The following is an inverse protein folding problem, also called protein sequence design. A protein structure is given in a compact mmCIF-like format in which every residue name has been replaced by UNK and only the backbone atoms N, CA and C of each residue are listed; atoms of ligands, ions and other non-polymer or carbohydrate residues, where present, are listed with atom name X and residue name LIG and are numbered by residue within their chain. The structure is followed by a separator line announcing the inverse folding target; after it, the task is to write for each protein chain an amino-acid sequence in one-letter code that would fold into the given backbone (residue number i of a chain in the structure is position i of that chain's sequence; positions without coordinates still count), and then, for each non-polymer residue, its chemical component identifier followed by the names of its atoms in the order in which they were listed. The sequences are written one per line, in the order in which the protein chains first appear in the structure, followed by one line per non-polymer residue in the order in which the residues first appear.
data_IF_280429520631
#
_entry.id   IF_280429520631
#
_cell.length_a   1.000
_cell.length_b   1.000
_cell.length_c   1.000
_cell.angle_alpha   90.00
_cell.angle_beta   90.00
_cell.angle_gamma   90.00
#
_symmetry.space_group_name_H-M   'P 1'
#
loop_
_entity.id
_entity.type
_entity.pdbx_description
1 polymer ?
#
# COMPACT_ATOMS: atom_id res chain seq x y z
N UNK A 1 19.45 -1.68 29.37
CA UNK A 1 18.06 -0.79 29.28
C UNK A 1 17.02 -0.75 28.20
N UNK A 2 15.71 -1.51 27.96
CA UNK A 2 14.93 -1.08 26.27
C UNK A 2 14.42 0.77 27.13
N UNK A 3 15.17 1.22 25.55
CA UNK A 3 14.60 2.43 25.55
C UNK A 3 12.93 2.79 25.89
N UNK A 4 12.16 2.53 26.16
CA UNK A 4 10.94 2.44 25.78
C UNK A 4 10.02 3.62 25.35
N UNK A 5 10.59 3.73 24.16
CA UNK A 5 9.78 4.93 23.25
C UNK A 5 8.22 5.34 23.42
N UNK A 6 7.99 6.60 23.95
CA UNK A 6 6.29 6.70 23.90
C UNK A 6 6.04 6.99 22.30
N UNK A 7 5.28 5.66 22.23
CA UNK A 7 4.52 5.95 20.71
C UNK A 7 3.36 7.27 20.92
N UNK A 8 2.85 7.48 19.47
CA UNK A 8 1.72 8.70 19.49
C UNK A 8 0.82 7.88 19.19
N UNK A 9 -0.58 8.67 19.31
CA UNK A 9 -1.86 8.36 18.80
C UNK A 9 -1.69 7.35 17.67
N UNK A 10 -1.26 8.23 16.94
CA UNK A 10 -1.22 7.85 14.91
C UNK A 10 -0.49 6.16 15.00
N UNK A 11 0.97 6.46 15.50
CA UNK A 11 1.60 5.28 15.88
C UNK A 11 1.04 3.81 15.95
N UNK A 12 0.06 4.05 17.45
CA UNK A 12 -0.46 3.02 18.20
C UNK A 12 -1.24 2.69 17.48
N UNK A 13 -2.44 3.55 16.49
CA UNK A 13 -3.23 3.09 15.34
C UNK A 13 -2.81 2.35 14.64
N UNK A 14 -1.56 2.49 13.46
CA UNK A 14 -0.98 2.21 12.85
C UNK A 14 -0.79 0.47 12.88
N UNK A 15 -0.08 0.69 14.47
CA UNK A 15 0.18 -0.36 14.74
C UNK A 15 -1.41 -1.75 15.42
N UNK A 16 -2.19 -1.20 15.42
CA UNK A 16 -3.41 -1.83 15.72
C UNK A 16 -3.98 -2.36 14.40
N UNK A 17 -3.69 -1.11 13.08
CA UNK A 17 -4.44 -1.82 11.87
C UNK A 17 -3.45 -3.00 10.96
N UNK A 18 -2.03 -3.09 11.70
CA UNK A 18 -1.42 -4.28 11.43
C UNK A 18 -2.17 -5.31 12.03
N UNK A 19 -1.93 -5.68 13.44
CA UNK A 19 -2.88 -6.59 14.30
C UNK A 19 -3.81 -7.01 13.56
N UNK A 20 -4.85 -6.40 13.04
CA UNK A 20 -6.56 -6.87 12.29
C UNK A 20 -6.45 -7.29 11.13
N UNK A 21 -5.43 -6.65 10.23
CA UNK A 21 -4.81 -7.06 9.26
C UNK A 21 -4.48 -8.68 8.81
N UNK A 22 -3.04 -8.89 9.88
CA UNK A 22 -2.48 -10.20 10.15
C UNK A 22 -3.74 -11.20 10.68
N UNK A 23 -4.21 -10.43 11.79
CA UNK A 23 -5.76 -11.46 11.98
C UNK A 23 -6.23 -12.14 11.09
N UNK A 24 -6.85 -11.20 10.45
CA UNK A 24 -7.88 -11.39 8.94
C UNK A 24 -7.37 -12.46 7.97
N UNK A 25 -5.75 -11.84 7.64
CA UNK A 25 -5.04 -12.89 6.49
C UNK A 25 -5.22 -14.69 7.58
N UNK A 26 -4.60 -14.56 8.60
CA UNK A 26 -4.35 -15.48 9.34
C UNK A 26 -5.63 -16.44 9.62
N UNK A 27 -6.78 -16.02 9.51
CA UNK A 27 -7.90 -16.64 9.61
C UNK A 27 -8.81 -16.61 8.32
N UNK A 28 -8.91 -16.08 7.28
CA UNK A 28 -9.19 -16.08 5.60
C UNK A 28 -10.23 -15.07 6.29
N UNK A 29 -10.92 -13.89 6.50
CA UNK A 29 -11.90 -13.39 7.17
C UNK A 29 -11.47 -12.15 6.68
N UNK A 30 -12.81 -11.02 5.99
CA UNK A 30 -12.65 -9.74 5.72
C UNK A 30 -12.15 -8.81 7.14
N UNK A 31 -11.13 -7.76 6.71
CA UNK A 31 -10.96 -7.14 7.98
C UNK A 31 -11.48 -6.24 8.45
N UNK A 32 -12.33 -5.93 7.62
CA UNK A 32 -13.32 -4.73 7.78
C UNK A 32 -14.27 -5.39 9.25
N UNK A 33 -14.75 -6.50 8.98
CA UNK A 33 -15.69 -7.41 9.91
C UNK A 33 -15.12 -7.53 11.30
N UNK A 34 -13.79 -7.45 11.60
CA UNK A 34 -13.20 -7.71 12.68
C UNK A 34 -12.76 -6.32 13.29
N UNK A 35 -12.95 -5.24 12.09
CA UNK A 35 -12.92 -4.21 13.28
C UNK A 35 -14.61 -4.20 13.18
N UNK A 36 -15.27 -4.00 12.84
CA UNK A 36 -16.44 -3.87 13.46
C UNK A 36 -17.09 -4.71 14.66
N UNK A 37 -16.67 -6.38 14.62
CA UNK A 37 -16.64 -7.02 15.77
C UNK A 37 -16.16 -6.37 17.10
N UNK A 38 -14.92 -5.92 16.60
CA UNK A 38 -14.41 -5.25 17.98
C UNK A 38 -14.65 -3.51 18.11
N UNK A 39 -15.31 -3.15 17.35
CA UNK A 39 -15.93 -1.97 17.86
C UNK A 39 -17.05 -2.24 18.65
N UNK A 40 -17.91 -3.22 18.31
CA UNK A 40 -19.41 -3.89 18.65
C UNK A 40 -19.13 -4.41 20.28
N UNK A 41 -18.12 -5.09 20.60
CA UNK A 41 -17.43 -5.70 21.67
C UNK A 41 -17.25 -4.66 22.71
N UNK A 42 -16.20 -3.70 22.03
CA UNK A 42 -15.40 -1.97 22.93
C UNK A 42 -16.91 -1.66 23.69
N UNK A 43 -18.14 -1.91 23.07
CA UNK A 43 -19.54 -0.84 24.13
C UNK A 43 -19.52 -1.07 25.29
N UNK A 44 -19.57 -2.61 25.37
CA UNK A 44 -19.74 -3.41 26.56
C UNK A 44 -18.31 -3.32 27.32
N UNK A 45 -18.36 -2.11 28.26
CA UNK A 45 -17.09 -2.35 29.67
C UNK A 45 -16.35 -3.97 29.98
N UNK A 46 -17.44 -4.73 29.87
CA UNK A 46 -17.02 -6.58 30.61
C UNK A 46 -16.33 -7.13 29.87
N UNK A 47 -16.09 -6.79 28.33
CA UNK A 47 -15.42 -7.81 27.17
C UNK A 47 -14.39 -7.36 27.37
N UNK A 48 -13.55 -6.78 27.86
CA UNK A 48 -12.33 -6.05 28.22
C UNK A 48 -11.99 -5.83 27.10
N UNK A 49 -12.37 -5.21 26.00
CA UNK A 49 -11.68 -4.95 24.69
C UNK A 49 -11.92 -3.34 24.46
N UNK A 50 -10.35 -3.22 24.07
CA UNK A 50 -10.43 -1.70 23.75
C UNK A 50 -11.20 -1.11 22.80
N UNK A 51 -11.41 0.57 22.80
CA UNK A 51 -12.15 1.04 21.46
C UNK A 51 -11.06 1.19 20.12
N UNK A 52 -11.43 0.65 19.00
CA UNK A 52 -10.94 0.63 17.81
C UNK A 52 -11.17 2.51 17.56
N UNK A 53 -9.78 2.88 17.25
CA UNK A 53 -9.71 4.69 16.91
C UNK A 53 -10.02 4.44 15.19
N UNK A 54 -10.33 5.95 15.31
CA UNK A 54 -10.75 5.96 13.95
C UNK A 54 -9.91 5.49 12.71
N UNK A 55 -8.14 6.20 12.91
CA UNK A 55 -7.33 6.07 12.41
C UNK A 55 -6.64 4.98 11.66
N UNK A 56 -7.39 3.55 12.82
CA UNK A 56 -7.25 2.52 12.42
C UNK A 56 -8.32 1.86 11.66
N UNK A 57 -9.26 2.20 11.91
CA UNK A 57 -10.71 2.06 11.03
C UNK A 57 -10.44 2.58 9.64
N UNK A 58 -10.03 3.71 9.44
CA UNK A 58 -9.43 4.23 7.96
C UNK A 58 -8.70 3.43 7.02
N UNK A 59 -7.27 3.14 8.11
CA UNK A 59 -6.02 2.36 7.34
C UNK A 59 -6.65 0.86 7.14
N UNK A 60 -7.31 0.30 7.95
CA UNK A 60 -7.93 -1.18 7.14
C UNK A 60 -9.03 -1.19 6.63
N UNK A 61 -9.94 -0.70 6.64
CA UNK A 61 -10.74 -0.08 5.18
C UNK A 61 -10.06 0.31 4.18
N UNK A 62 -9.62 1.34 3.92
CA UNK A 62 -8.91 1.75 2.79
C UNK A 62 -7.69 0.70 2.31
N UNK A 63 -7.11 0.06 2.86
CA UNK A 63 -5.93 -1.22 2.91
C UNK A 63 -6.57 -2.18 2.42
N UNK A 64 -8.44 -2.54 3.11
CA UNK A 64 -8.74 -3.80 2.22
C UNK A 64 -9.64 -3.53 0.88
N UNK A 65 -10.23 -2.65 0.86
CA UNK A 65 -10.32 -1.79 -0.69
C UNK A 65 -9.41 -1.87 -1.74
N UNK A 66 -8.10 -1.57 -1.24
CA UNK A 66 -6.96 -1.34 -2.25
C UNK A 66 -6.32 -2.50 -2.06
N UNK A 67 -6.27 -3.91 -1.58
CA UNK A 67 -5.76 -4.74 -1.26
C UNK A 67 -4.79 -5.11 -2.99
N UNK A 68 -5.79 -5.18 -3.85
CA UNK A 68 -4.56 -5.40 -5.20
C UNK A 68 -3.97 -4.62 -5.58
N UNK A 69 -3.91 -3.29 -5.15
CA UNK A 69 -3.52 -2.47 -5.93
C UNK A 69 -2.07 -1.89 -4.90
N UNK A 70 -2.12 -2.34 -3.55
CA UNK A 70 -0.85 -2.46 -2.82
C UNK A 70 -0.25 -3.96 -2.95
N UNK A 71 -1.07 -4.88 -3.26
CA UNK A 71 0.27 -5.67 -3.09
C UNK A 71 0.77 -6.00 -4.58
N UNK A 72 0.25 -5.36 -5.76
CA UNK A 72 1.26 -5.58 -7.11
C UNK A 72 1.88 -3.89 -6.60
N UNK A 73 1.91 -3.18 -6.21
CA UNK A 73 3.05 -1.89 -5.85
C UNK A 73 3.97 -2.54 -4.75
N UNK A 74 3.89 -3.30 -4.03
CA UNK A 74 4.61 -4.36 -3.00
C UNK A 74 5.28 -4.90 -3.78
N UNK A 75 4.53 -5.65 -4.75
CA UNK A 75 5.40 -6.94 -5.61
C UNK A 75 6.41 -6.39 -6.40
N UNK A 76 6.10 -5.14 -7.20
CA UNK A 76 7.44 -4.07 -7.87
C UNK A 76 7.89 -4.18 -7.35
N UNK A 77 7.74 -3.89 -6.31
CA UNK A 77 9.07 -2.95 -5.30
C UNK A 77 10.33 -3.91 -4.58
N UNK A 78 9.70 -5.57 -4.62
CA UNK A 78 10.72 -6.56 -4.08
C UNK A 78 11.56 -6.62 -5.55
N UNK A 79 13.11 -7.21 -4.95
CA UNK A 79 13.92 -8.01 -5.67
C UNK A 79 13.36 -9.10 -6.46
N UNK A 80 13.64 -9.20 -7.88
CA UNK A 80 12.78 -10.39 -8.77
C UNK A 80 12.79 -11.49 -8.23
N UNK A 81 13.39 -12.32 -7.07
CA UNK A 81 13.44 -13.37 -6.71
C UNK A 81 12.55 -13.56 -5.26
N UNK A 82 11.63 -12.46 -5.03
CA UNK A 82 10.98 -12.43 -3.74
C UNK A 82 9.43 -12.00 -4.12
N UNK A 83 8.80 -13.17 -3.99
CA UNK A 83 7.58 -12.80 -3.93
C UNK A 83 6.90 -12.28 -2.84
N UNK A 84 5.63 -11.65 -2.39
CA UNK A 84 5.06 -10.88 -1.64
C UNK A 84 4.27 -11.82 -0.36
N UNK A 85 3.72 -12.87 -0.69
CA UNK A 85 3.43 -14.48 -0.13
C UNK A 85 4.33 -14.63 0.87
N UNK A 86 5.38 -14.52 0.05
CA UNK A 86 6.91 -15.56 0.97
C UNK A 86 7.73 -14.50 2.30
N UNK A 87 7.25 -12.88 2.77
CA UNK A 87 7.97 -12.63 3.23
C UNK A 87 6.83 -12.61 4.74
N UNK A 88 7.22 -12.62 6.06
CA UNK A 88 6.76 -12.97 6.90
C UNK A 88 5.38 -12.28 6.87
N UNK A 89 4.21 -12.62 7.68
CA UNK A 89 3.22 -12.26 7.80
C UNK A 89 2.68 -11.05 8.25
N UNK A 90 3.81 -10.50 9.37
CA UNK A 90 3.70 -9.46 10.03
C UNK A 90 4.22 -8.17 8.93
N UNK A 91 5.60 -8.79 8.30
CA UNK A 91 5.90 -7.37 7.84
C UNK A 91 5.36 -7.76 6.63
N UNK A 92 4.72 -8.20 6.10
CA UNK A 92 3.84 -7.80 4.70
C UNK A 92 2.35 -7.14 5.20
N UNK A 93 1.77 -7.60 6.35
CA UNK A 93 1.19 -6.16 7.21
C UNK A 93 1.55 -4.42 7.05
N UNK A 94 2.71 -4.74 7.77
CA UNK A 94 3.35 -3.61 7.85
C UNK A 94 3.88 -2.81 6.56
N UNK A 95 3.84 -3.42 5.41
CA UNK A 95 4.46 -3.00 4.18
C UNK A 95 2.64 -2.53 3.40
N UNK A 96 1.71 -3.33 3.41
CA UNK A 96 0.66 -2.84 3.15
C UNK A 96 -0.43 -1.64 3.96
N UNK A 97 -0.07 -1.23 4.88
CA UNK A 97 -0.41 -0.18 6.24
C UNK A 97 0.59 0.82 5.22
N UNK A 98 1.61 1.24 5.90
CA UNK A 98 2.54 1.96 4.69
C UNK A 98 2.41 2.15 3.37
N UNK A 99 2.38 1.29 2.68
CA UNK A 99 1.66 1.65 1.16
C UNK A 99 0.64 2.34 0.86
N UNK A 100 -0.52 1.88 1.61
CA UNK A 100 -2.02 2.92 1.76
C UNK A 100 -1.44 4.01 1.75
N UNK A 101 -0.69 4.52 3.39
CA UNK A 101 -1.08 5.68 3.62
C UNK A 101 -0.04 6.78 2.04
N UNK A 102 0.81 6.09 2.06
CA UNK A 102 1.82 6.22 0.51
C UNK A 102 1.31 7.09 -1.04
N UNK A 103 0.30 5.69 -1.21
CA UNK A 103 -0.33 5.60 -2.00
C UNK A 103 -2.05 6.59 -2.13
N UNK A 104 -2.56 6.31 -0.84
CA UNK A 104 -4.13 6.55 -1.13
C UNK A 104 -4.20 7.47 0.25
N UNK A 105 -3.23 7.89 0.99
CA UNK A 105 -3.41 8.58 2.17
C UNK A 105 -2.63 10.30 2.34
N UNK A 106 -3.44 11.68 1.75
CA UNK A 106 -2.91 12.81 1.08
C UNK A 106 -2.79 13.61 2.39
N UNK A 107 -3.21 12.73 3.44
CA UNK A 107 -2.64 13.46 4.99
C UNK A 107 -1.35 13.35 5.59
N UNK A 108 -1.15 12.09 5.07
CA UNK A 108 0.69 11.33 5.68
C UNK A 108 1.77 11.37 4.73
N UNK A 109 2.46 12.33 4.39
CA UNK A 109 3.78 12.45 4.03
C UNK A 109 4.57 10.85 3.74
N UNK A 110 4.45 10.69 2.90
CA UNK A 110 5.50 9.75 2.62
C UNK A 110 6.89 9.09 3.59
N UNK A 111 7.65 10.22 4.05
CA UNK A 111 8.73 10.04 4.39
C UNK A 111 8.03 9.54 6.45
N UNK A 112 6.55 10.23 6.49
CA UNK A 112 6.85 9.73 7.85
C UNK A 112 6.09 8.25 7.74
N UNK A 113 4.99 7.99 6.81
CA UNK A 113 4.60 6.51 6.96
C UNK A 113 5.73 5.62 6.67
N UNK A 114 7.15 6.05 6.25
CA UNK A 114 8.45 5.12 5.99
C UNK A 114 9.00 5.15 7.47
N UNK A 115 9.46 6.31 8.16
CA UNK A 115 9.92 6.29 9.26
C UNK A 115 9.13 5.74 10.52
N UNK A 116 7.73 5.31 9.93
CA UNK A 116 6.74 4.76 11.40
C UNK A 116 6.89 3.02 10.80
N UNK A 117 6.85 2.41 9.92
CA UNK A 117 6.61 1.29 9.11
C UNK A 117 8.11 0.81 9.60
N UNK A 118 9.15 1.43 9.42
CA UNK A 118 10.57 0.89 9.77
C UNK A 118 10.77 1.06 11.24
N UNK A 119 10.01 1.93 12.03
CA UNK A 119 10.06 1.46 13.83
C UNK A 119 9.33 0.53 14.07
N UNK A 120 8.23 0.01 13.45
CA UNK A 120 7.43 -0.79 13.79
C UNK A 120 8.17 -1.93 13.20
N UNK A 121 8.56 -2.39 12.04
CA UNK A 121 9.48 -3.64 11.63
C UNK A 121 10.41 -3.77 12.86
N UNK A 122 11.06 -2.71 12.97
CA UNK A 122 12.05 -3.29 14.46
C UNK A 122 11.95 -3.91 15.25
N UNK A 123 10.63 -3.38 15.63
CA UNK A 123 9.96 -4.08 17.54
C UNK A 123 9.08 -5.30 16.79
N UNK A 124 8.30 -5.51 15.43
CA UNK A 124 7.61 -6.81 15.44
C UNK A 124 8.35 -8.09 14.98
N UNK A 125 9.33 -7.74 14.12
CA UNK A 125 9.37 -8.47 13.35
C UNK A 125 10.89 -9.00 13.72
N UNK A 126 11.98 -8.12 13.62
CA UNK A 126 13.53 -8.68 13.98
C UNK A 126 14.57 -7.06 12.86
N UNK A 127 15.23 -6.93 13.34
CA UNK A 127 16.69 -6.44 12.79
C UNK A 127 17.24 -6.50 11.29
N UNK A 128 16.73 -7.61 10.58
CA UNK A 128 17.04 -7.53 9.33
C UNK A 128 15.49 -6.86 8.25
N UNK A 129 14.38 -6.61 9.21
CA UNK A 129 13.27 -5.87 8.63
C UNK A 129 13.51 -4.83 8.24
N UNK A 130 13.70 -3.90 8.89
CA UNK A 130 13.74 -2.25 8.84
C UNK A 130 14.51 -2.05 7.85
N UNK A 131 15.60 -2.45 7.25
CA UNK A 131 16.27 -2.04 6.36
C UNK A 131 15.80 -2.36 5.16
N UNK A 132 15.08 -3.47 4.62
CA UNK A 132 14.39 -3.90 3.53
C UNK A 132 13.14 -3.29 3.23
N UNK A 133 12.59 -3.08 4.52
CA UNK A 133 11.35 -1.92 4.54
C UNK A 133 11.15 -0.58 4.19
N UNK A 134 12.02 -0.05 4.61
CA UNK A 134 12.74 0.88 3.99
C UNK A 134 13.26 0.91 2.69
N UNK A 135 13.76 0.19 2.01
CA UNK A 135 13.94 0.11 0.59
C UNK A 135 12.60 -0.39 -0.20
N UNK A 136 11.96 -0.92 0.06
CA UNK A 136 10.92 -1.19 -0.63
C UNK A 136 9.47 0.30 -0.36
N UNK A 137 9.65 0.93 0.51
CA UNK A 137 8.69 1.56 0.56
C UNK A 137 9.67 2.85 -0.44
N UNK A 138 10.72 3.37 0.39
CA UNK A 138 11.28 4.12 -0.88
C UNK A 138 11.13 4.00 -2.42
N UNK A 139 10.91 3.24 -2.86
CA UNK A 139 10.60 2.60 -3.95
C UNK A 139 8.71 3.17 -4.30
N UNK A 140 8.27 2.56 -3.84
CA UNK A 140 6.96 3.22 -3.55
C UNK A 140 6.53 4.55 -3.41
N UNK A 141 7.41 5.16 -2.70
CA UNK A 141 6.84 6.84 -2.46
C UNK A 141 7.54 7.42 -3.88
N UNK A 142 8.67 6.71 -4.44
CA UNK A 142 9.50 7.02 -6.03
C UNK A 142 8.54 7.14 -7.17
N UNK A 143 7.67 6.22 -6.99
CA UNK A 143 6.08 5.98 -7.99
C UNK A 143 5.18 6.51 -8.09
N UNK A 144 5.36 7.38 -6.94
CA UNK A 144 4.18 8.89 -7.12
C UNK A 144 4.85 10.19 -6.76
N UNK A 145 6.31 10.64 -6.85
CA UNK A 145 6.87 11.96 -6.59
C UNK A 145 7.44 12.02 -7.93
N UNK A 146 6.34 13.33 -8.51
CA UNK A 146 7.01 13.10 -9.61
C UNK A 146 8.42 14.13 -10.02
N UNK A 147 9.06 14.67 -9.19
CA UNK A 147 10.05 15.17 -8.94
C UNK A 147 11.02 13.93 -8.59
N UNK A 148 10.73 13.01 -8.17
CA UNK A 148 11.31 11.59 -7.95
C UNK A 148 12.65 11.33 -9.38
N UNK A 149 14.20 10.95 -8.98
CA UNK A 149 14.87 10.50 -10.28
C UNK A 149 14.08 9.30 -10.79
N UNK A 150 13.30 8.42 -10.03
CA UNK A 150 13.26 7.26 -9.81
C UNK A 150 11.62 7.01 -10.32
N UNK A 151 11.29 8.01 -10.82
CA UNK A 151 9.96 8.55 -11.24
C UNK A 151 9.43 7.69 -12.55
N UNK A 152 8.94 6.30 -12.97
CA UNK A 152 8.81 6.06 -14.29
C UNK A 152 7.54 6.18 -14.49
N UNK A 153 7.09 6.95 -15.63
CA UNK A 153 5.94 7.07 -16.25
C UNK A 153 5.31 5.50 -16.42
N UNK A 154 4.22 5.15 -15.87
CA UNK A 154 3.27 4.08 -16.30
C UNK A 154 3.18 4.41 -17.99
N UNK A 155 3.66 2.51 -18.42
CA UNK A 155 3.62 3.01 -19.88
C UNK A 155 1.92 2.74 -20.82
N UNK A 156 1.33 3.67 -21.08
CA UNK A 156 0.29 3.76 -21.99
C UNK A 156 -1.37 3.73 -21.65
N UNK A 157 -1.30 5.28 -21.33
CA UNK A 157 -2.63 5.42 -22.33
C UNK A 157 -2.29 5.94 -23.71
N UNK A 158 -2.30 4.97 -24.52
CA UNK A 158 -2.66 5.44 -25.82
C UNK A 158 -3.91 6.08 -25.92
N UNK A 159 -3.88 7.54 -25.90
CA UNK A 159 -4.57 7.48 -26.62
C UNK A 159 -4.46 7.21 -28.14
N UNK A 160 -6.04 6.79 -28.76
CA UNK A 160 -6.09 6.10 -29.76
C UNK A 160 -6.34 7.76 -31.03
N UNK A 161 -5.60 8.29 -30.85
CA UNK A 161 -5.00 8.71 -32.52
C UNK A 161 -5.50 7.79 -33.56
N UNK A 162 -6.60 8.26 -34.05
CA UNK A 162 -7.46 7.78 -35.33
C UNK A 162 -6.40 8.51 -35.92
N UNK A 163 -5.57 7.71 -37.00
CA UNK A 163 -4.40 8.31 -37.96
C UNK A 163 -5.85 8.66 -38.95
N UNK A 164 -6.00 9.69 -39.39
CA UNK A 164 -6.69 9.74 -40.48
C UNK A 164 -6.05 9.75 -42.09
N UNK A 165 -6.68 8.62 -42.81
CA UNK A 165 -6.35 7.90 -43.69
C UNK A 165 -6.00 8.97 -45.31
N UNK A 166 -5.33 9.01 -45.66
CA UNK A 166 -5.05 10.46 -46.60
C UNK A 166 -5.73 9.24 -48.13
N UNK A 167 -6.90 9.56 -48.45
CA UNK A 167 -7.39 9.01 -49.74
C UNK A 167 -6.25 9.36 -50.95
N UNK A 168 -5.61 9.09 -51.32
CA UNK A 168 -4.68 9.58 -52.29
C UNK A 168 -5.20 8.20 -53.56
N UNK A 169 -5.90 8.06 -54.07
CA UNK A 169 -6.40 7.34 -55.30
C UNK A 169 -6.04 8.23 -56.61
N UNK A 170 -4.60 7.98 -56.97
CA UNK A 170 -3.79 8.03 -58.39
C UNK A 170 -3.96 6.99 -59.13
N UNK A 171 -4.54 6.72 -60.24
CA UNK A 171 -4.18 6.64 -61.55
C UNK A 171 -5.30 6.26 -62.45
N UNK A 172 -5.11 7.49 -63.34
CA UNK A 172 -3.99 7.37 -64.85
C UNK A 172 -5.55 6.51 -65.43
N UNK A 173 -6.00 7.23 -66.88
CA UNK A 173 -6.38 6.57 -68.05
C UNK A 173 -6.11 7.90 -68.74
N UNK A 174 -5.49 7.54 -69.74
CA UNK A 174 -5.06 8.69 -71.46
C UNK A 174 -5.86 7.76 -72.14
N UNK A 175 -6.46 8.51 -73.10
CA UNK A 175 -6.49 8.20 -74.43
C UNK A 175 -7.22 9.24 -74.94
N UNK A 176 -6.44 9.64 -76.42
CA UNK A 176 -7.15 10.73 -77.19
C UNK A 176 -7.53 9.81 -77.97
N UNK A 177 -8.90 9.99 -78.48
CA UNK A 177 -9.43 10.47 -80.11
C UNK A 177 -10.72 11.15 -80.16
#
# INVERSE_FOLDING_TARGET
MLDYKRHGARYRARRRAVDMLFEAETRDIDPVAIVEDRTELSRNPLNAVAPVADYTREIVAGAAEKLDDLDDAIERSLSEDWELFRLPAVDRQILRVAAWEILFNDEVDAPISIKEAVEMASEYSGAKAAPYINAVLDRIASSVDPNSPFFVVPDGEHADEEEGQPDGLGDTESDEE
#
